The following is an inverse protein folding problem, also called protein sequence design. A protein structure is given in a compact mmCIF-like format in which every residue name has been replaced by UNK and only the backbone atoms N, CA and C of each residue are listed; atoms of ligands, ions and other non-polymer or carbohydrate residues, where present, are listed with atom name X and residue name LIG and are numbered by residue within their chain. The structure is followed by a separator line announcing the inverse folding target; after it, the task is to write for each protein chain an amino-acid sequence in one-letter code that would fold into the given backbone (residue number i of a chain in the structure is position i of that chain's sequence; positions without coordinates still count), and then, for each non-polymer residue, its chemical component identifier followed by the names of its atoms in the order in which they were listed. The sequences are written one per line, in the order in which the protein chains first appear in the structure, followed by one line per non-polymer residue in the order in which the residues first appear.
data_IF_683582991271
#
_entry.id   IF_683582991271
#
_cell.length_a   1.000
_cell.length_b   1.000
_cell.length_c   1.000
_cell.angle_alpha   90.00
_cell.angle_beta   90.00
_cell.angle_gamma   90.00
#
_symmetry.space_group_name_H-M   'P 1'
#
loop_
_entity.id
_entity.type
_entity.pdbx_description
1 polymer ?
#
# COMPACT_ATOMS: atom_id res chain seq x y z
N UNK A 1 -1.53 5.02 5.03
CA UNK A 1 -2.82 5.56 5.97
C UNK A 1 -3.08 4.25 7.40
N UNK A 2 -4.23 4.10 7.89
CA UNK A 2 -4.78 3.12 8.67
C UNK A 2 -6.20 3.43 8.64
N UNK A 3 -6.59 1.95 8.38
CA UNK A 3 -8.26 2.27 8.81
C UNK A 3 -8.92 2.52 9.52
N UNK A 4 -10.12 2.97 9.37
CA UNK A 4 -11.48 3.36 10.75
C UNK A 4 -10.82 2.60 11.76
N UNK A 5 -11.02 3.06 13.24
CA UNK A 5 -10.45 2.66 14.20
C UNK A 5 -9.04 2.23 14.79
N UNK A 6 -8.17 2.85 13.52
CA UNK A 6 -6.64 2.43 14.27
C UNK A 6 -6.17 3.97 14.05
N UNK A 7 -5.65 4.27 15.48
CA UNK A 7 -5.31 5.71 15.92
C UNK A 7 -3.41 5.69 15.62
N UNK A 8 -3.15 4.58 15.46
CA UNK A 8 -1.41 4.59 15.46
C UNK A 8 -0.79 5.21 14.06
N UNK A 9 -0.27 6.67 14.23
CA UNK A 9 0.27 7.36 13.41
C UNK A 9 1.62 7.13 13.02
N UNK A 10 2.54 7.23 13.79
CA UNK A 10 3.94 6.80 14.17
C UNK A 10 4.43 5.93 13.23
N UNK A 11 3.95 4.83 13.04
CA UNK A 11 4.69 3.67 11.81
C UNK A 11 4.26 4.38 10.68
N UNK A 12 3.14 4.90 10.30
CA UNK A 12 2.64 5.28 9.12
C UNK A 12 3.45 7.28 8.71
N UNK A 13 3.72 7.25 9.28
CA UNK A 13 4.98 8.65 9.45
C UNK A 13 6.22 7.95 8.64
N UNK A 14 7.10 7.24 9.58
CA UNK A 14 7.97 6.49 9.32
C UNK A 14 7.82 5.56 7.89
N UNK A 15 6.48 5.26 7.68
CA UNK A 15 7.03 4.78 5.91
C UNK A 15 6.86 5.79 5.15
N UNK A 16 6.25 6.74 5.76
CA UNK A 16 5.96 8.06 4.36
C UNK A 16 7.37 8.51 4.32
N UNK A 17 8.60 8.01 5.12
CA UNK A 17 9.73 9.26 5.13
C UNK A 17 10.65 7.98 4.34
N UNK A 18 10.52 6.73 4.75
CA UNK A 18 10.85 5.97 3.70
C UNK A 18 10.80 5.56 2.59
N UNK A 19 9.27 5.65 2.25
CA UNK A 19 9.25 5.97 1.00
C UNK A 19 9.95 6.87 -0.15
N UNK A 20 10.11 8.29 0.96
CA UNK A 20 10.42 9.33 -0.57
C UNK A 20 12.08 9.27 0.22
N UNK A 21 12.67 8.79 1.20
CA UNK A 21 14.59 8.14 0.97
C UNK A 21 14.16 7.53 -0.33
N UNK A 22 13.05 6.49 -0.56
CA UNK A 22 13.75 5.21 -1.37
C UNK A 22 12.94 6.13 -3.14
N UNK A 23 13.18 7.03 -2.98
CA UNK A 23 12.86 8.38 -4.62
C UNK A 23 10.75 8.29 -4.60
N UNK A 24 10.45 7.87 -3.77
CA UNK A 24 9.09 8.35 -4.64
C UNK A 24 8.15 9.60 -3.58
N UNK A 25 6.87 9.84 -4.37
CA UNK A 25 6.55 10.68 -3.65
C UNK A 25 4.98 10.43 -3.03
N UNK A 26 5.58 10.06 -1.79
CA UNK A 26 4.49 9.36 -0.85
C UNK A 26 4.09 10.99 -0.15
N UNK A 27 2.76 10.57 -0.02
CA UNK A 27 1.55 11.20 1.11
C UNK A 27 1.15 10.49 1.84
N UNK A 28 1.15 11.22 3.07
CA UNK A 28 0.42 10.52 4.25
C UNK A 28 -1.27 10.72 4.39
N UNK A 29 -2.12 10.04 4.13
CA UNK A 29 -3.86 10.67 4.57
C UNK A 29 -3.88 10.31 6.00
N UNK A 30 -3.23 10.06 7.25
CA UNK A 30 -3.26 10.07 8.08
C UNK A 30 -4.07 8.26 9.21
N UNK A 31 -4.75 9.09 9.98
CA UNK A 31 -5.04 7.63 10.95
C UNK A 31 -6.88 7.46 10.38
N UNK A 32 -7.29 6.70 10.39
CA UNK A 32 -8.96 6.54 9.95
C UNK A 32 -9.14 7.05 9.50
N UNK A 33 -8.54 6.31 7.78
CA UNK A 33 -8.62 6.91 6.41
C UNK A 33 -9.83 5.77 6.02
N UNK A 34 -10.76 6.40 5.48
CA UNK A 34 -12.65 6.31 5.16
C UNK A 34 -11.76 5.15 3.66
N UNK A 35 -11.94 4.01 3.33
CA UNK A 35 -11.99 3.12 2.26
C UNK A 35 -11.68 4.01 0.61
N UNK A 36 -13.50 4.28 0.71
CA UNK A 36 -13.30 5.41 -0.37
C UNK A 36 -12.49 6.59 -0.31
N UNK A 37 -11.79 6.88 0.63
CA UNK A 37 -10.65 8.57 0.42
C UNK A 37 -9.65 7.53 -0.20
N UNK A 38 -9.51 6.53 0.27
CA UNK A 38 -8.16 6.10 0.32
C UNK A 38 -8.00 5.53 -1.49
N UNK A 39 -9.27 4.80 -2.03
CA UNK A 39 -9.37 5.00 -3.04
C UNK A 39 -9.30 5.84 -4.05
N UNK A 40 -10.21 7.18 -3.42
CA UNK A 40 -10.45 8.30 -4.42
C UNK A 40 -8.91 9.08 -4.55
N UNK A 41 -7.98 8.79 -3.60
CA UNK A 41 -7.02 9.74 -3.94
C UNK A 41 -5.89 8.47 -4.49
N UNK A 42 -5.82 7.20 -4.61
CA UNK A 42 -5.07 6.31 -5.35
C UNK A 42 -5.37 6.95 -6.71
N UNK A 43 -6.40 6.95 -6.81
CA UNK A 43 -7.33 7.37 -8.35
C UNK A 43 -6.04 8.41 -9.31
N UNK A 44 -6.74 9.45 -8.17
CA UNK A 44 -6.60 10.91 -8.62
C UNK A 44 -4.76 11.18 -8.80
N UNK A 45 -4.11 10.42 -8.09
CA UNK A 45 -2.65 10.65 -7.85
C UNK A 45 -1.70 10.05 -8.80
N UNK A 46 -2.71 8.82 -9.28
CA UNK A 46 -2.51 7.30 -10.25
C UNK A 46 -1.11 6.59 -9.09
N UNK A 47 -1.24 6.61 -7.87
CA UNK A 47 -0.88 5.92 -6.76
C UNK A 47 -0.32 4.28 -7.36
N UNK A 48 0.91 4.70 -7.37
CA UNK A 48 1.57 2.60 -7.66
C UNK A 48 1.72 2.06 -6.20
N UNK A 49 1.59 2.58 -5.09
CA UNK A 49 2.27 2.32 -4.04
C UNK A 49 0.81 2.61 -3.17
N UNK A 50 -0.23 1.97 -2.67
CA UNK A 50 -1.47 1.81 -1.58
C UNK A 50 -0.90 1.47 -0.37
N UNK A 51 0.00 2.16 0.91
CA UNK A 51 0.10 1.43 1.85
C UNK A 51 -0.90 1.37 2.94
N UNK A 52 -1.65 0.42 3.50
CA UNK A 52 -2.30 0.35 5.06
C UNK A 52 -1.68 -0.77 5.78
N UNK A 53 -1.84 0.40 7.45
CA UNK A 53 -1.15 -0.54 8.26
C UNK A 53 -2.53 -0.99 8.89
N UNK A 54 -2.33 -2.33 9.69
CA UNK A 54 -3.30 -2.96 10.95
C UNK A 54 -2.37 -2.72 11.72
N UNK A 55 -2.50 -1.70 12.83
CA UNK A 55 -1.69 -2.03 14.50
C UNK A 55 -2.76 -1.94 14.89
N UNK A 56 -4.16 -2.34 15.08
CA UNK A 56 -5.70 -2.78 15.64
C UNK A 56 -6.19 -3.49 15.01
N UNK A 57 -7.27 -4.30 15.26
CA UNK A 57 -8.42 -4.86 14.64
C UNK A 57 -9.15 -5.25 15.42
N UNK A 58 -10.81 -4.76 15.44
CA UNK A 58 -11.47 -4.98 16.07
C UNK A 58 -12.97 -6.46 16.34
N UNK A 59 -12.93 -6.66 14.41
CA UNK A 59 -13.13 -7.73 14.29
C UNK A 59 -12.47 -8.33 12.85
N UNK A 60 -12.26 -9.20 12.40
CA UNK A 60 -11.09 -10.34 11.49
C UNK A 60 -11.98 -10.20 10.38
N UNK A 61 -13.70 -10.57 10.29
CA UNK A 61 -14.36 -10.77 9.10
C UNK A 61 -14.37 -9.49 8.40
N UNK A 62 -14.84 -8.32 9.15
CA UNK A 62 -15.12 -7.08 8.33
C UNK A 62 -14.00 -6.81 8.12
N UNK A 63 -12.53 -6.74 8.81
CA UNK A 63 -11.59 -6.51 8.21
C UNK A 63 -11.24 -7.21 6.74
N UNK A 64 -11.34 -8.38 6.81
CA UNK A 64 -11.11 -9.09 5.56
C UNK A 64 -11.98 -9.03 4.48
N UNK A 65 -13.37 -8.34 4.39
CA UNK A 65 -14.31 -8.09 3.64
C UNK A 65 -14.34 -6.58 3.04
N UNK A 66 -13.82 -6.03 3.95
CA UNK A 66 -13.25 -4.25 3.65
C UNK A 66 -12.02 -4.58 2.86
N UNK A 67 -10.94 -5.19 3.46
CA UNK A 67 -9.87 -5.64 2.08
C UNK A 67 -9.78 -5.90 0.76
N UNK A 68 -10.80 -6.83 0.53
CA UNK A 68 -11.40 -7.59 -0.53
C UNK A 68 -11.88 -6.40 -1.15
N UNK A 69 -12.92 -5.49 -0.65
CA UNK A 69 -13.47 -4.37 -1.41
C UNK A 69 -12.65 -3.32 -1.83
N UNK A 70 -11.73 -3.22 -1.06
CA UNK A 70 -10.64 -2.05 -0.95
C UNK A 70 -9.74 -2.66 -2.31
N UNK A 71 -9.39 -4.08 -2.07
CA UNK A 71 -8.24 -4.51 -3.50
C UNK A 71 -9.25 -4.17 -4.66
N UNK A 72 -10.50 -4.37 -4.51
CA UNK A 72 -11.31 -4.28 -6.32
C UNK A 72 -11.58 -3.14 -6.31
N UNK A 73 -12.02 -2.12 -5.60
CA UNK A 73 -11.76 -0.90 -6.14
C UNK A 73 -10.74 0.06 -6.29
N UNK A 74 -9.43 -0.48 -5.71
CA UNK A 74 -8.02 0.26 -6.59
C UNK A 74 -7.80 0.10 -7.86
N UNK A 75 -6.88 1.02 -8.36
CA UNK A 75 -6.35 0.53 -9.96
C UNK A 75 -5.76 -0.31 -9.79
N UNK A 76 -5.87 -1.26 -11.21
CA UNK A 76 -5.12 -2.35 -11.03
C UNK A 76 -3.83 -2.41 -11.11
N UNK A 77 -2.91 -1.23 -11.18
CA UNK A 77 -1.63 -1.22 -11.39
C UNK A 77 -1.16 -0.47 -10.28
N UNK A 78 -2.15 -0.30 -9.26
CA UNK A 78 -1.95 0.28 -7.69
C UNK A 78 -1.21 -1.29 -7.33
N UNK A 79 -0.15 -1.39 -6.67
CA UNK A 79 0.14 -2.27 -5.47
C UNK A 79 -0.38 -1.87 -4.47
N UNK A 80 -1.16 -2.95 -3.31
CA UNK A 80 -1.93 -2.44 -2.43
C UNK A 80 -0.54 -3.36 -0.83
N UNK A 81 -0.29 -2.52 -0.29
CA UNK A 81 1.20 -3.40 0.96
C UNK A 81 0.51 -2.93 1.67
N UNK A 82 0.63 -3.90 2.41
CA UNK A 82 0.14 -4.04 4.05
C UNK A 82 1.32 -4.16 5.29
N UNK A 83 0.72 -3.90 6.56
CA UNK A 83 1.58 -3.73 7.46
C UNK A 83 0.91 -3.61 8.68
N UNK A 84 1.87 -3.50 9.84
CA UNK A 84 1.23 -3.81 11.28
C UNK A 84 1.17 -4.85 12.09
N UNK A 85 1.25 -4.01 13.67
CA UNK A 85 1.69 -5.44 14.13
C UNK A 85 0.47 -6.38 14.84
N UNK A 86 -0.72 -5.93 14.25
CA UNK A 86 -1.92 -6.65 14.40
C UNK A 86 -2.47 -7.60 13.19
N UNK A 87 -1.18 -7.15 11.79
CA UNK A 87 -0.94 -8.05 11.04
C UNK A 87 -0.95 -9.45 11.16
N UNK A 88 -1.64 -10.97 12.03
CA UNK A 88 -1.04 -11.81 12.63
C UNK A 88 -1.13 -12.82 11.06
N UNK A 89 -0.66 -14.15 10.67
CA UNK A 89 0.08 -15.08 9.78
C UNK A 89 -1.84 -15.59 9.46
N UNK A 90 -2.80 -15.78 10.35
CA UNK A 90 -4.13 -16.10 10.24
C UNK A 90 -4.83 -15.44 9.57
N UNK A 91 -4.48 -14.13 9.49
CA UNK A 91 -5.15 -13.01 8.88
C UNK A 91 -4.40 -12.37 7.55
N UNK A 92 -3.43 -12.65 7.63
CA UNK A 92 -2.52 -12.70 6.06
C UNK A 92 -3.10 -13.23 5.14
N UNK A 93 -3.26 -14.92 5.27
CA UNK A 93 -3.84 -15.51 4.77
C UNK A 93 -4.88 -15.60 3.68
N UNK A 94 -6.31 -14.54 4.57
CA UNK A 94 -7.14 -14.09 4.07
C UNK A 94 -7.36 -12.63 3.44
N UNK A 95 -6.84 -11.99 3.37
CA UNK A 95 -6.12 -10.58 2.85
C UNK A 95 -6.07 -10.78 1.43
N UNK A 96 -6.31 -9.94 0.63
CA UNK A 96 -5.65 -9.21 -0.61
C UNK A 96 -4.82 -8.41 -0.71
N UNK A 97 -3.49 -8.60 -1.33
CA UNK A 97 -2.76 -7.60 -0.75
C UNK A 97 -1.25 -8.07 -2.22
N UNK A 98 -0.66 -7.02 -2.46
CA UNK A 98 0.98 -7.58 -3.80
C UNK A 98 2.18 -7.91 -2.54
N UNK A 99 1.99 -6.89 -1.29
CA UNK A 99 3.16 -7.22 -0.69
C UNK A 99 2.69 -7.47 0.96
N UNK A 100 3.19 -8.04 2.08
CA UNK A 100 3.52 -7.51 3.40
C UNK A 100 4.35 -7.27 3.99
N UNK A 101 4.80 -6.25 4.62
CA UNK A 101 5.79 -5.65 5.28
C UNK A 101 6.03 -5.76 6.58
N UNK A 102 7.12 -6.54 7.31
CA UNK A 102 7.06 -6.27 8.70
C UNK A 102 8.00 -5.41 9.37
N UNK A 103 9.01 -4.85 8.55
CA UNK A 103 9.79 -3.95 8.66
C UNK A 103 9.86 -2.74 7.63
N UNK A 104 10.28 -1.53 8.07
CA UNK A 104 10.82 -0.58 7.28
C UNK A 104 11.62 -1.09 5.88
N UNK A 105 12.84 -1.80 6.10
CA UNK A 105 13.71 -2.17 5.07
C UNK A 105 12.56 -3.22 4.72
N UNK A 106 12.24 -4.46 4.35
CA UNK A 106 10.99 -5.19 3.83
C UNK A 106 10.54 -3.90 3.13
N UNK A 107 9.65 -3.01 3.50
CA UNK A 107 9.06 -1.71 2.53
C UNK A 107 10.06 -1.46 1.67
N UNK A 108 10.96 -0.50 1.88
CA UNK A 108 12.48 0.01 1.15
C UNK A 108 12.68 -1.05 0.15
N UNK A 109 12.96 -2.20 0.11
CA UNK A 109 13.42 -3.01 -0.91
C UNK A 109 12.39 -3.07 -1.45
N UNK A 110 11.29 -3.27 -1.25
CA UNK A 110 10.28 -3.91 -2.32
C UNK A 110 10.14 -2.41 -2.99
N UNK A 111 9.81 -1.03 -1.99
CA UNK A 111 9.80 -0.35 -3.23
C UNK A 111 10.68 -0.26 -4.06
N UNK A 112 12.26 0.32 -3.80
CA UNK A 112 12.97 0.01 -5.04
C UNK A 112 13.00 -1.06 -6.18
N UNK A 113 12.44 -2.19 -5.78
CA UNK A 113 12.02 -3.49 -6.93
C UNK A 113 11.59 -2.92 -7.63
N UNK A 114 9.90 -2.76 -7.00
CA UNK A 114 9.10 -2.01 -8.18
C UNK A 114 9.18 -0.51 -8.92
N UNK A 115 9.78 -0.05 -8.65
CA UNK A 115 10.82 1.16 -9.11
C UNK A 115 11.49 0.66 -10.00
N UNK A 116 12.37 0.38 -9.98
CA UNK A 116 12.97 -0.40 -11.12
C UNK A 116 12.46 -1.37 -12.00
N UNK A 117 11.71 -2.17 -11.65
CA UNK A 117 10.65 -2.68 -12.54
C UNK A 117 9.80 -1.89 -13.53
N UNK A 118 9.42 -0.49 -12.92
CA UNK A 118 8.24 0.29 -13.80
C UNK A 118 9.41 0.78 -14.93
N UNK A 119 10.88 0.91 -14.19
CA UNK A 119 11.67 2.16 -15.17
C UNK A 119 12.18 0.96 -16.09
N UNK A 120 12.17 -0.68 -16.34
CA UNK A 120 12.64 -1.21 -17.30
C UNK A 120 11.19 -1.57 -18.60
N UNK A 121 10.10 -1.55 -17.73
CA UNK A 121 8.66 -1.37 -18.39
C UNK A 121 8.12 0.21 -19.61
N UNK A 122 8.78 0.78 -18.44
CA UNK A 122 9.09 2.09 -19.74
C UNK A 122 9.40 2.33 -20.82
N UNK A 123 10.86 1.87 -20.68
CA UNK A 123 11.58 1.82 -21.74
C UNK A 123 11.28 0.44 -22.77
N UNK A 124 11.29 -0.72 -22.63
CA UNK A 124 10.65 -1.70 -23.27
C UNK A 124 9.58 -1.41 -24.19
N UNK A 125 8.56 -0.31 -23.53
CA UNK A 125 7.13 0.03 -23.90
C UNK A 125 7.65 1.17 -25.13
N UNK A 126 8.82 1.92 -24.94
CA UNK A 126 9.13 3.41 -25.73
C UNK A 126 10.10 2.31 -26.60
N UNK A 127 10.65 1.37 -26.57
CA UNK A 127 11.14 0.46 -27.80
C UNK A 127 10.31 0.07 -28.85
N UNK A 128 8.78 -0.71 -28.55
CA UNK A 128 8.41 -0.84 -29.04
C UNK A 128 7.21 -0.19 -29.71
N UNK A 129 6.60 1.04 -29.17
CA UNK A 129 6.46 2.08 -29.73
C UNK A 129 6.99 3.02 -31.15
N UNK A 130 8.60 2.82 -31.30
CA UNK A 130 9.20 3.12 -32.23
C UNK A 130 9.00 2.08 -33.75
N UNK A 131 8.92 1.15 -33.58
CA UNK A 131 8.87 0.16 -34.51
C UNK A 131 7.44 0.09 -35.38
#
# INVERSE_FOLDING_TARGET
GTCLGDIYELPTRMIRLTLREAGWNAIDLGCQVARQSLVKTATIMNAKIVWLSYSHISNSLDTVEENKRLRTDLPSDARLVVGGQALGAALRRNLQFDFAGDTLQHLRHYANQLRTQMSQDAVCAADLALV
#
